data_IF_784943131060
#
_entry.id   IF_784943131060
#
_cell.length_a   1.000
_cell.length_b   1.000
_cell.length_c   1.000
_cell.angle_alpha   90.00
_cell.angle_beta   90.00
_cell.angle_gamma   90.00
#
_symmetry.space_group_name_H-M   'P 1'
#
loop_
_entity.id
_entity.type
_entity.pdbx_description
1 polymer ?
#
# COMPACT_ATOMS: atom_id res chain seq x y z
N UNK A 1 4.14 -18.10 8.23
CA UNK A 1 3.46 -17.91 6.89
C UNK A 1 2.16 -18.60 7.10
N UNK A 2 1.49 -18.51 5.87
CA UNK A 2 -0.25 -18.85 5.89
C UNK A 2 -0.23 -19.90 5.85
N UNK A 3 -0.85 -21.15 7.05
CA UNK A 3 -0.82 -22.27 6.79
C UNK A 3 -1.81 -23.15 5.71
N UNK A 4 -2.75 -22.13 4.89
CA UNK A 4 -3.22 -22.36 4.13
C UNK A 4 -3.21 -22.14 2.96
N UNK A 5 -1.77 -21.35 2.12
CA UNK A 5 -1.30 -20.93 1.69
C UNK A 5 0.54 -20.44 1.50
N UNK A 6 0.85 -21.54 1.36
CA UNK A 6 2.18 -21.28 1.28
C UNK A 6 3.16 -19.87 0.68
N UNK A 7 2.46 -19.29 0.12
CA UNK A 7 2.86 -18.41 -0.79
C UNK A 7 2.54 -17.01 0.00
N UNK A 8 2.07 -17.13 0.99
CA UNK A 8 1.23 -16.13 2.43
C UNK A 8 1.78 -16.21 3.53
N UNK A 9 1.80 -14.98 3.81
CA UNK A 9 1.93 -14.87 5.50
C UNK A 9 0.61 -14.47 6.47
N UNK A 10 0.59 -14.78 7.25
CA UNK A 10 -0.89 -14.47 8.13
C UNK A 10 -0.62 -13.78 9.84
N UNK A 11 -1.69 -12.93 10.29
CA UNK A 11 -1.61 -12.63 11.20
C UNK A 11 -1.49 -13.38 12.30
N UNK A 12 -1.26 -13.85 13.34
CA UNK A 12 -1.73 -13.95 14.60
C UNK A 12 -1.73 -13.63 15.76
N UNK A 13 -3.44 -12.73 15.40
CA UNK A 13 -3.12 -11.65 16.78
C UNK A 13 -3.60 -11.86 18.22
N UNK A 14 -3.39 -13.13 18.69
CA UNK A 14 -3.67 -13.76 19.93
C UNK A 14 -2.49 -14.09 20.45
N UNK A 15 -0.73 -13.99 19.22
CA UNK A 15 0.28 -14.42 19.69
C UNK A 15 0.23 -15.73 19.55
N UNK A 16 -0.33 -16.86 19.34
CA UNK A 16 -0.76 -18.06 19.08
C UNK A 16 0.64 -18.82 18.19
N UNK A 17 1.01 -17.87 17.21
CA UNK A 17 2.17 -18.45 16.74
C UNK A 17 2.91 -17.25 15.70
N UNK A 18 3.62 -17.42 15.19
CA UNK A 18 4.40 -16.29 14.39
C UNK A 18 5.74 -15.39 15.20
N UNK A 19 5.90 -14.82 14.59
CA UNK A 19 6.49 -13.60 15.15
C UNK A 19 5.98 -12.51 15.28
N UNK A 20 7.02 -12.17 16.82
CA UNK A 20 6.28 -10.64 16.80
C UNK A 20 6.63 -9.30 15.65
N UNK A 21 5.67 -8.46 15.35
CA UNK A 21 6.15 -7.66 14.37
C UNK A 21 5.13 -6.08 14.22
N UNK A 22 5.66 -4.95 14.29
CA UNK A 22 4.97 -3.98 14.94
C UNK A 22 5.50 -3.08 13.25
N UNK A 23 3.88 -2.16 12.57
CA UNK A 23 4.32 -1.35 11.43
C UNK A 23 3.43 -0.20 12.21
N UNK A 24 4.27 1.01 12.11
CA UNK A 24 3.54 2.45 12.41
C UNK A 24 3.15 2.84 11.14
N UNK A 25 1.66 3.98 10.96
CA UNK A 25 1.72 4.09 9.65
C UNK A 25 1.26 5.56 10.21
N UNK A 26 1.23 6.75 9.28
CA UNK A 26 0.69 8.26 9.26
C UNK A 26 0.03 8.14 7.85
N UNK A 27 -1.31 8.20 7.40
CA UNK A 27 -1.57 8.93 6.30
C UNK A 27 -1.04 10.28 5.93
N UNK A 28 -0.71 10.38 4.73
CA UNK A 28 -0.28 11.64 3.83
C UNK A 28 -1.27 12.14 3.45
N UNK A 29 -2.19 11.62 2.61
CA UNK A 29 -3.16 11.47 1.29
C UNK A 29 -4.61 10.71 1.37
N UNK A 30 -5.66 11.37 1.14
CA UNK A 30 -6.84 10.81 1.26
C UNK A 30 -7.75 10.73 -0.50
N UNK A 31 -8.15 9.75 -1.03
CA UNK A 31 -8.66 10.00 -2.52
C UNK A 31 -9.92 9.56 -2.24
N UNK A 32 -10.61 9.32 -1.34
CA UNK A 32 -11.87 8.53 -1.25
C UNK A 32 -11.57 7.35 -1.21
N UNK A 33 -11.32 6.38 -1.91
CA UNK A 33 -11.33 5.04 -2.29
C UNK A 33 -10.25 4.25 -2.14
N UNK A 34 -9.10 5.39 -2.10
CA UNK A 34 -7.61 5.20 -1.47
C UNK A 34 -6.21 5.62 -0.92
N UNK A 35 -5.82 5.33 -0.25
CA UNK A 35 -5.20 6.23 0.71
C UNK A 35 -3.88 6.11 0.28
N UNK A 36 -2.80 7.27 0.62
CA UNK A 36 -1.62 6.95 0.71
C UNK A 36 -0.77 7.55 2.24
N UNK A 37 -0.14 6.14 2.65
CA UNK A 37 -0.12 6.19 3.79
C UNK A 37 1.92 6.09 3.61
N UNK A 38 2.26 6.62 4.91
CA UNK A 38 3.83 6.71 5.66
C UNK A 38 3.68 5.21 6.49
N UNK A 39 5.01 4.43 6.20
CA UNK A 39 4.93 3.54 6.95
C UNK A 39 6.41 4.02 7.78
N UNK A 40 6.11 3.27 9.07
CA UNK A 40 7.79 2.92 10.08
C UNK A 40 7.96 1.97 10.56
N UNK A 41 8.78 0.87 10.19
CA UNK A 41 9.00 -0.37 10.98
C UNK A 41 9.56 -0.20 12.22
N UNK A 42 9.22 -0.97 12.95
CA UNK A 42 9.99 -1.44 14.07
C UNK A 42 10.95 -2.61 13.56
N UNK A 43 10.09 -3.30 13.01
CA UNK A 43 10.11 -4.77 12.80
C UNK A 43 9.81 -4.87 11.24
N UNK A 44 11.46 -6.10 10.87
CA UNK A 44 11.66 -5.81 9.08
C UNK A 44 10.69 -7.62 8.44
N UNK A 45 9.80 -7.86 8.87
CA UNK A 45 9.16 -9.55 8.87
C UNK A 45 8.81 -9.54 7.17
N UNK A 46 8.93 -10.72 6.59
CA UNK A 46 8.67 -11.04 4.82
C UNK A 46 7.35 -10.58 5.41
N UNK A 47 7.12 -9.81 3.90
CA UNK A 47 5.70 -9.40 3.45
C UNK A 47 5.54 -8.82 4.78
N UNK A 48 5.36 -7.90 5.65
CA UNK A 48 5.14 -7.31 6.54
C UNK A 48 4.02 -6.06 6.72
N UNK A 49 4.55 -5.10 5.67
CA UNK A 49 3.20 -4.06 4.94
C UNK A 49 2.44 -4.78 4.58
N UNK A 50 2.33 -5.75 3.69
CA UNK A 50 1.76 -6.06 2.76
C UNK A 50 0.72 -6.94 3.74
N UNK A 51 0.97 -7.71 4.74
CA UNK A 51 0.09 -8.78 5.65
C UNK A 51 -0.59 -8.01 6.73
N UNK A 52 -0.10 -6.87 7.17
CA UNK A 52 -0.43 -6.39 8.09
C UNK A 52 -1.86 -5.04 7.70
N UNK A 53 -1.36 -4.24 6.37
CA UNK A 53 -2.66 -3.84 5.98
C UNK A 53 -3.83 -4.54 5.58
N UNK A 54 -3.52 -5.48 4.64
CA UNK A 54 -4.37 -6.93 4.32
C UNK A 54 -5.27 -7.02 5.86
N UNK A 55 -4.51 -7.78 6.81
CA UNK A 55 -5.78 -8.14 7.68
C UNK A 55 -6.28 -7.36 8.23
N UNK A 56 -6.30 -5.90 8.55
CA UNK A 56 -7.06 -4.71 8.86
C UNK A 56 -7.63 -4.49 7.97
N UNK A 57 -7.93 -5.19 6.76
CA UNK A 57 -8.59 -4.66 5.42
C UNK A 57 -8.77 -3.71 4.60
N UNK A 58 -7.29 -3.02 4.78
CA UNK A 58 -7.11 -2.07 3.77
C UNK A 58 -5.65 -2.15 3.22
N UNK A 59 -5.76 -4.21 1.88
CA UNK A 59 -4.97 -4.47 0.93
C UNK A 59 -4.08 -3.29 -0.01
N UNK A 60 -2.77 -3.37 -0.17
CA UNK A 60 -2.29 -2.07 -0.80
C UNK A 60 -2.32 -2.49 -2.68
N UNK A 61 -2.51 -1.40 -2.71
CA UNK A 61 -3.05 -1.07 -4.16
C UNK A 61 -2.22 -2.01 -5.25
N UNK A 62 -3.36 -2.94 -5.87
CA UNK A 62 -2.72 -3.78 -6.74
C UNK A 62 -1.64 -4.92 -6.58
N UNK A 63 -1.76 -5.29 -4.75
CA UNK A 63 -1.30 -6.64 -4.44
C UNK A 63 -2.21 -7.72 -4.55
N UNK A 64 -1.63 -8.76 -5.76
CA UNK A 64 -2.48 -9.56 -6.23
C UNK A 64 -2.34 -10.71 -4.79
N UNK A 65 -1.13 -10.94 -4.15
CA UNK A 65 -0.91 -11.68 -3.13
C UNK A 65 -1.52 -11.60 -2.02
N UNK A 66 -2.12 -10.11 -1.68
CA UNK A 66 -3.04 -10.22 -0.67
C UNK A 66 -3.81 -9.29 -1.09
N UNK A 67 -4.98 -9.53 -1.76
CA UNK A 67 -6.23 -9.33 -2.05
C UNK A 67 -6.04 -8.03 -2.58
N UNK A 68 -5.28 -7.01 -3.19
CA UNK A 68 -5.54 -5.80 -3.52
C UNK A 68 -5.31 -5.31 -5.07
N UNK A 69 -5.31 -6.74 -5.74
CA UNK A 69 -5.33 -7.07 -7.24
C UNK A 69 -7.20 -6.42 -7.61
N UNK A 70 -7.75 -6.24 -6.65
CA UNK A 70 -9.56 -6.17 -7.26
C UNK A 70 -10.04 -5.15 -7.06
N UNK A 71 -11.45 -4.86 -7.40
CA UNK A 71 -12.11 -3.34 -6.83
C UNK A 71 -12.59 -3.44 -5.43
N UNK A 72 -12.19 -2.76 -4.40
CA UNK A 72 -12.58 -3.39 -3.19
C UNK A 72 -13.61 -2.23 -3.12
N UNK A 73 -13.80 -0.73 -3.39
CA UNK A 73 -14.32 0.20 -3.29
C UNK A 73 -14.63 1.08 -4.24
N UNK A 74 -15.86 1.16 -4.50
CA UNK A 74 -16.04 1.92 -5.82
C UNK A 74 -17.53 1.68 -5.91
N UNK A 75 -17.97 2.45 -7.34
CA UNK A 75 -19.29 2.08 -8.36
C UNK A 75 -18.09 0.50 -9.43
N UNK A 76 -18.98 -0.14 -9.68
CA UNK A 76 -18.97 -1.27 -10.77
C UNK A 76 -19.28 -0.78 -12.23
N UNK A 77 -19.88 0.11 -12.47
CA UNK A 77 -19.82 0.97 -13.25
C UNK A 77 -18.43 1.17 -14.53
N UNK A 78 -18.79 1.13 -15.32
CA UNK A 78 -17.50 0.88 -16.60
C UNK A 78 -16.38 2.02 -16.67
N UNK A 79 -17.16 3.63 -16.37
CA UNK A 79 -16.38 4.47 -16.25
C UNK A 79 -15.14 4.21 -15.42
N UNK A 80 -15.42 3.75 -14.04
CA UNK A 80 -14.77 3.38 -12.52
C UNK A 80 -13.70 2.41 -12.71
N UNK A 81 -14.92 1.13 -13.57
CA UNK A 81 -13.69 -0.44 -13.58
C UNK A 81 -12.69 0.27 -14.94
N UNK A 82 -12.96 1.24 -15.85
CA UNK A 82 -11.47 1.43 -16.75
C UNK A 82 -10.52 2.06 -16.03
N UNK A 83 -10.86 3.31 -15.29
CA UNK A 83 -10.52 3.93 -14.59
C UNK A 83 -9.54 2.88 -13.94
N UNK A 84 -9.69 1.89 -12.90
CA UNK A 84 -9.00 1.22 -12.20
C UNK A 84 -8.32 -0.02 -12.74
N UNK A 85 -8.32 -0.35 -14.19
CA UNK A 85 -7.63 -0.81 -15.21
C UNK A 85 -6.59 -0.44 -15.47
N UNK A 86 -6.82 1.23 -15.74
CA UNK A 86 -5.66 1.95 -16.32
C UNK A 86 -4.62 2.36 -15.29
N UNK A 87 -4.69 2.01 -14.33
CA UNK A 87 -4.49 2.48 -13.01
C UNK A 87 -3.37 1.00 -12.83
N UNK A 88 -3.97 0.15 -12.68
CA UNK A 88 -3.23 -1.43 -12.80
C UNK A 88 -2.01 -1.49 -13.87
N UNK A 89 -1.93 -0.77 -15.51
CA UNK A 89 -1.71 -0.93 -16.00
C UNK A 89 0.07 0.30 -15.63
N UNK A 90 -0.59 0.96 -15.03
CA UNK A 90 0.38 2.19 -15.01
C UNK A 90 1.25 1.65 -13.78
N UNK A 91 0.71 1.10 -12.68
CA UNK A 91 1.59 0.80 -11.70
C UNK A 91 1.37 -1.02 -11.51
N UNK A 92 1.51 -1.79 -12.11
CA UNK A 92 1.57 -3.49 -12.62
C UNK A 92 2.18 -3.84 -11.25
N UNK A 93 2.41 -3.99 -10.19
CA UNK A 93 2.63 -4.08 -8.55
C UNK A 93 2.33 -3.66 -7.69
N UNK A 94 2.24 -4.16 -6.55
CA UNK A 94 2.08 -3.81 -5.26
C UNK A 94 2.49 -2.30 -5.28
N UNK A 95 1.60 -1.64 -4.68
CA UNK A 95 2.25 0.17 -5.21
C UNK A 95 2.71 0.10 -3.48
N UNK A 96 4.04 -0.31 -3.68
CA UNK A 96 4.88 -0.36 -2.02
C UNK A 96 5.77 0.49 -2.50
N UNK A 97 6.88 1.32 -1.80
CA UNK A 97 8.20 1.78 -1.78
C UNK A 97 9.04 2.00 -0.75
N UNK A 98 10.24 1.68 -0.34
CA UNK A 98 11.21 2.05 0.28
C UNK A 98 11.94 2.70 0.56
N UNK A 99 11.41 4.75 1.20
CA UNK A 99 11.75 5.88 0.50
C UNK A 99 12.98 5.77 1.75
N UNK A 100 13.50 5.22 2.75
CA UNK A 100 14.44 5.48 3.84
C UNK A 100 14.74 3.87 4.18
N UNK A 101 16.11 3.71 4.28
CA UNK A 101 16.90 2.80 4.77
C UNK A 101 18.10 3.13 5.80
N UNK A 102 18.36 3.08 6.71
CA UNK A 102 18.99 3.11 7.75
C UNK A 102 19.49 2.07 8.57
N UNK A 103 20.72 2.14 9.23
CA UNK A 103 21.41 0.90 9.31
C UNK A 103 22.63 1.55 9.84
N UNK A 104 23.49 0.47 10.58
CA UNK A 104 24.48 0.80 11.66
C UNK A 104 25.58 0.19 10.70
N UNK A 105 26.57 0.96 10.09
CA UNK A 105 28.08 0.20 9.32
C UNK A 105 28.76 -0.83 10.15
N UNK A 106 28.44 -2.41 9.74
CA UNK A 106 29.25 -2.75 10.27
C UNK A 106 30.81 -2.79 10.89
N UNK A 107 31.75 -2.43 9.82
CA UNK A 107 32.66 -2.21 10.12
C UNK A 107 33.57 -0.64 10.56
N UNK A 108 32.41 0.35 11.07
CA UNK A 108 32.61 1.30 11.48
C UNK A 108 31.98 1.86 12.80
N UNK A 109 30.45 1.57 12.95
CA UNK A 109 29.83 1.89 13.81
C UNK A 109 28.48 2.98 13.02
N UNK A 110 29.02 3.55 12.19
CA UNK A 110 28.52 4.83 11.82
C UNK A 110 27.01 4.22 11.73
N UNK A 111 25.91 5.62 11.95
CA UNK A 111 24.90 5.23 10.99
C UNK A 111 24.66 5.69 9.66
N UNK A 112 23.77 4.74 8.58
CA UNK A 112 24.05 5.00 7.35
C UNK A 112 22.59 5.18 7.10
N UNK A 113 21.93 6.47 6.50
CA UNK A 113 21.15 6.37 6.28
C UNK A 113 21.11 6.78 4.70
N UNK A 114 19.89 5.60 3.19
CA UNK A 114 19.24 5.52 2.35
C UNK A 114 18.48 6.35 1.91
N UNK A 115 18.29 7.56 1.07
CA UNK A 115 17.05 7.66 0.36
C UNK A 115 16.90 7.54 -0.84
N UNK A 116 15.68 6.98 -1.52
CA UNK A 116 15.32 6.77 -2.34
C UNK A 116 14.03 7.22 -2.99
N UNK A 117 14.24 8.29 -4.14
CA UNK A 117 12.97 9.25 -4.64
C UNK A 117 11.55 8.33 -4.84
N UNK A 118 10.36 8.52 -5.09
CA UNK A 118 9.10 7.44 -5.00
C UNK A 118 9.50 7.47 -6.89
N UNK A 119 8.93 6.09 -7.33
CA UNK A 119 9.29 5.71 -8.68
C UNK A 119 8.14 6.60 -9.33
N UNK A 120 8.91 6.68 -10.64
CA UNK A 120 7.49 6.78 -11.95
C UNK A 120 6.31 6.54 -11.71
N UNK A 121 6.24 5.35 -11.47
CA UNK A 121 4.97 4.27 -11.44
C UNK A 121 4.09 5.06 -10.89
N UNK A 122 4.65 4.87 -9.33
CA UNK A 122 4.12 4.83 -8.16
C UNK A 122 3.39 7.03 -8.32
N UNK A 123 4.19 7.30 -8.68
CA UNK A 123 4.20 9.15 -8.91
C UNK A 123 2.90 8.78 -9.73
N UNK A 124 3.14 8.69 -10.98
CA UNK A 124 2.19 8.96 -12.18
C UNK A 124 0.85 7.93 -11.77
N UNK A 125 0.57 7.32 -10.26
CA UNK A 125 -0.69 6.55 -10.06
C UNK A 125 -1.16 7.29 -8.94
N UNK A 126 -0.31 8.12 -7.69
CA UNK A 126 -0.38 8.65 -7.18
C UNK A 126 -1.50 10.74 -7.91
N UNK A 127 -0.63 10.92 -9.10
CA UNK A 127 -1.38 11.77 -9.45
C UNK A 127 -2.53 11.81 -10.48
N UNK A 128 -2.71 10.57 -10.77
CA UNK A 128 -4.07 9.66 -11.38
C UNK A 128 -5.42 9.76 -10.80
N UNK A 129 -4.89 9.17 -9.36
CA UNK A 129 -6.16 9.14 -8.40
C UNK A 129 -6.31 10.95 -7.70
N UNK A 130 -5.01 11.89 -7.46
CA UNK A 130 -5.68 13.20 -7.01
C UNK A 130 -6.42 13.48 -8.01
N UNK A 131 -6.05 13.45 -9.21
CA UNK A 131 -6.89 13.93 -10.47
C UNK A 131 -8.88 13.28 -10.56
N UNK A 132 -8.51 11.85 -10.50
CA UNK A 132 -9.84 11.16 -9.99
C UNK A 132 -10.72 11.94 -9.15
N UNK A 133 -10.24 11.70 -8.03
CA UNK A 133 -10.93 12.14 -6.45
C UNK A 133 -11.45 13.67 -6.93
N UNK A 134 -10.38 14.74 -6.99
CA UNK A 134 -10.95 16.15 -7.23
C UNK A 134 -11.75 16.11 -8.24
N UNK A 135 -12.29 15.29 -9.23
CA UNK A 135 -13.30 15.41 -10.37
C UNK A 135 -14.80 15.00 -9.57
N UNK A 136 -14.13 14.34 -8.89
CA UNK A 136 -15.57 13.08 -8.01
C UNK A 136 -15.81 13.81 -6.88
N UNK A 137 -15.37 15.05 -6.30
CA UNK A 137 -15.43 16.55 -5.67
C UNK A 137 -16.79 16.79 -6.07
N UNK A 138 -15.87 17.56 -7.48
CA UNK A 138 -16.95 18.48 -8.56
C UNK A 138 -18.41 17.88 -8.62
N UNK A 139 -18.49 16.73 -9.49
CA UNK A 139 -19.40 16.14 -9.86
C UNK A 139 -20.49 15.72 -8.31
N UNK A 140 -20.01 15.53 -7.16
CA UNK A 140 -20.89 15.57 -6.15
C UNK A 140 -21.43 17.12 -5.69
N UNK A 141 -21.12 17.76 -5.80
CA UNK A 141 -20.63 19.07 -5.86
C UNK A 141 -22.12 19.90 -6.47
N UNK A 142 -21.77 19.36 -7.97
CA UNK A 142 -23.21 19.59 -9.11
C UNK A 142 -24.63 18.81 -9.32
N UNK A 143 -24.31 17.65 -8.13
CA UNK A 143 -25.71 17.36 -8.07
C UNK A 143 -26.95 17.94 -6.96
N UNK A 144 -26.19 18.58 -6.34
CA UNK A 144 -26.92 19.50 -5.41
C UNK A 144 -27.80 21.25 -6.00
#
# INVERSE_FOLDING_TARGET
>A
RDPSDRMRFKVFPDGSAGKHAVTHYRVLERFGYVTVVECRLETGRTHQIRVHFNYIGHPLFNDARYDGAEIRKGTIYAKYRQFIENCFRICPRQALHARQLGFIHPGNGKHLVFESPLPEDMRQLIDKWRKYSSNMSEWVAGED
#
